data_IF_018035702214
#
_entry.id   IF_018035702214
#
_cell.length_a   1.000
_cell.length_b   1.000
_cell.length_c   1.000
_cell.angle_alpha   90.00
_cell.angle_beta   90.00
_cell.angle_gamma   90.00
#
_symmetry.space_group_name_H-M   'P 1'
#
loop_
_entity.id
_entity.type
_entity.pdbx_description
1 polymer ?
#
# COMPACT_ATOMS: atom_id res chain seq x y z
N UNK A 1 -16.12 18.32 -0.67
CA UNK A 1 -17.16 17.17 -0.79
C UNK A 1 -17.86 16.67 0.15
N UNK A 2 -18.81 16.47 0.52
CA UNK A 2 -19.36 15.87 1.52
C UNK A 2 -19.12 14.60 2.25
N UNK A 3 -17.89 13.77 1.73
CA UNK A 3 -17.70 12.27 1.65
C UNK A 3 -16.29 12.59 1.57
N UNK A 4 -15.00 13.79 1.77
CA UNK A 4 -13.78 13.74 1.97
C UNK A 4 -13.15 12.96 2.70
N UNK A 5 -13.74 13.08 3.86
CA UNK A 5 -13.60 12.02 5.46
C UNK A 5 -14.50 10.72 5.88
N UNK A 6 -13.63 9.63 5.76
CA UNK A 6 -14.87 8.92 6.50
C UNK A 6 -15.12 8.56 7.34
N UNK A 7 -16.66 8.80 7.89
CA UNK A 7 -17.42 8.45 8.70
C UNK A 7 -18.46 7.32 8.62
N UNK A 8 -18.25 6.67 9.97
CA UNK A 8 -19.04 5.14 9.55
C UNK A 8 -20.78 5.41 9.26
N UNK A 9 -21.13 6.35 9.95
CA UNK A 9 -22.72 7.55 9.92
C UNK A 9 -23.15 7.21 8.92
N UNK A 10 -21.97 8.01 8.11
CA UNK A 10 -22.42 8.82 7.16
C UNK A 10 -22.32 7.18 5.98
N UNK A 11 -21.68 6.55 6.02
CA UNK A 11 -21.29 5.68 4.90
C UNK A 11 -22.68 4.80 5.00
N UNK A 12 -23.01 4.15 6.24
CA UNK A 12 -24.26 3.47 6.57
C UNK A 12 -25.98 4.16 5.37
N UNK A 13 -25.58 5.49 5.57
CA UNK A 13 -26.39 6.34 4.96
C UNK A 13 -26.37 6.25 3.44
N UNK A 14 -25.00 6.01 2.80
CA UNK A 14 -24.70 5.31 1.52
C UNK A 14 -25.44 4.90 0.94
N UNK A 15 -25.17 3.25 1.73
CA UNK A 15 -25.69 1.95 1.83
C UNK A 15 -27.27 1.51 1.63
N UNK A 16 -28.36 2.47 1.77
CA UNK A 16 -29.83 2.67 2.33
C UNK A 16 -30.21 3.28 0.94
N UNK A 17 -31.44 2.40 0.69
CA UNK A 17 -32.08 2.50 -0.56
C UNK A 17 -32.64 4.00 -1.01
N UNK A 18 -32.72 4.72 -0.19
CA UNK A 18 -32.99 6.17 -0.29
C UNK A 18 -31.60 6.88 -0.53
N UNK A 19 -30.66 6.01 -0.48
CA UNK A 19 -29.53 6.91 -1.48
C UNK A 19 -29.35 7.16 -2.98
N UNK A 20 -28.75 8.31 -3.17
CA UNK A 20 -28.40 7.93 -5.03
C UNK A 20 -26.95 7.49 -5.32
N UNK A 21 -26.57 6.93 -4.59
CA UNK A 21 -25.34 5.81 -4.70
C UNK A 21 -25.52 4.59 -4.42
N UNK A 22 -27.06 4.07 -4.45
CA UNK A 22 -27.74 2.85 -4.02
C UNK A 22 -26.71 1.84 -4.33
N UNK A 23 -28.33 2.44 -6.28
CA UNK A 23 -27.58 1.31 -7.17
C UNK A 23 -25.94 1.22 -7.44
N UNK A 24 -25.08 2.17 -7.76
CA UNK A 24 -24.03 1.97 -7.53
C UNK A 24 -22.99 1.13 -6.98
N UNK A 25 -23.06 1.68 -5.31
CA UNK A 25 -22.72 0.44 -4.28
C UNK A 25 -23.21 -0.89 -4.19
N UNK A 26 -24.31 -1.16 -4.30
CA UNK A 26 -24.79 -2.63 -4.41
C UNK A 26 -24.39 -3.01 -5.87
N UNK A 27 -24.22 -2.56 -6.87
CA UNK A 27 -23.78 -3.18 -7.91
C UNK A 27 -22.17 -3.49 -8.20
N UNK A 28 -21.53 -2.16 -7.20
CA UNK A 28 -19.62 -3.08 -6.81
C UNK A 28 -19.92 -4.44 -5.92
N UNK A 29 -20.70 -4.03 -5.17
CA UNK A 29 -21.00 -5.67 -3.57
C UNK A 29 -21.08 -6.60 -4.74
N UNK A 30 -22.19 -6.52 -5.38
CA UNK A 30 -22.68 -7.86 -6.02
C UNK A 30 -21.32 -8.01 -7.43
N UNK A 31 -20.28 -7.34 -7.90
CA UNK A 31 -19.42 -7.58 -8.79
C UNK A 31 -18.26 -8.23 -7.79
N UNK A 32 -18.03 -7.73 -6.21
CA UNK A 32 -16.82 -7.81 -5.24
C UNK A 32 -17.57 -9.58 -5.18
N UNK A 33 -18.54 -9.83 -5.05
CA UNK A 33 -18.83 -11.27 -4.27
C UNK A 33 -18.60 -12.20 -5.37
N UNK A 34 -19.74 -11.67 -6.47
CA UNK A 34 -18.95 -12.87 -7.81
C UNK A 34 -17.52 -12.87 -8.09
N UNK A 35 -16.40 -12.14 -8.13
CA UNK A 35 -15.31 -12.30 -8.06
C UNK A 35 -14.85 -13.29 -6.90
N UNK A 36 -15.37 -12.93 -5.71
CA UNK A 36 -15.04 -13.70 -4.68
C UNK A 36 -15.32 -15.22 -4.79
N UNK A 37 -16.49 -15.69 -5.23
CA UNK A 37 -16.87 -16.92 -5.25
C UNK A 37 -16.64 -17.69 -6.72
N UNK A 38 -16.08 -17.05 -7.71
CA UNK A 38 -15.43 -17.23 -9.00
C UNK A 38 -13.84 -17.72 -8.31
N UNK A 39 -13.09 -16.55 -7.71
CA UNK A 39 -11.90 -17.40 -6.97
C UNK A 39 -11.64 -18.57 -6.25
N UNK A 40 -12.67 -18.63 -5.52
CA UNK A 40 -12.60 -19.71 -4.68
C UNK A 40 -13.05 -21.03 -5.11
N UNK A 41 -13.68 -20.80 -6.44
CA UNK A 41 -14.15 -22.26 -7.02
C UNK A 41 -12.64 -22.31 -8.04
N UNK A 42 -11.76 -21.69 -8.26
CA UNK A 42 -10.91 -21.31 -9.25
C UNK A 42 -9.93 -22.00 -8.00
N UNK A 43 -10.10 -21.56 -7.36
CA UNK A 43 -8.72 -22.17 -6.40
C UNK A 43 -8.84 -23.86 -5.77
N UNK A 44 -10.24 -23.57 -5.40
CA UNK A 44 -10.35 -25.26 -5.16
C UNK A 44 -10.42 -26.10 -6.14
N UNK A 45 -10.34 -25.68 -7.36
CA UNK A 45 -10.05 -26.66 -8.85
C UNK A 45 -9.01 -26.81 -9.24
N UNK A 46 -7.78 -26.01 -8.66
CA UNK A 46 -6.81 -26.23 -9.01
C UNK A 46 -5.81 -26.93 -7.62
N UNK A 47 -6.81 -26.69 -6.15
CA UNK A 47 -6.07 -27.62 -5.22
C UNK A 47 -6.29 -28.92 -5.72
N UNK A 48 -7.74 -29.31 -5.99
CA UNK A 48 -8.03 -30.36 -6.43
C UNK A 48 -7.27 -31.14 -7.52
N UNK A 49 -6.94 -30.84 -8.14
CA UNK A 49 -5.32 -30.92 -8.97
C UNK A 49 -4.13 -31.26 -8.99
N UNK A 50 -3.87 -31.00 -7.45
CA UNK A 50 -2.88 -30.91 -6.99
C UNK A 50 -1.89 -29.33 -7.09
N UNK A 51 -2.50 -28.94 -8.08
CA UNK A 51 -1.48 -27.40 -8.19
C UNK A 51 -1.68 -26.47 -6.95
N UNK A 52 -0.49 -25.90 -6.80
CA UNK A 52 -0.23 -25.09 -5.66
C UNK A 52 -0.48 -23.41 -6.10
N UNK A 53 -1.19 -22.49 -5.68
CA UNK A 53 -1.07 -20.98 -6.14
C UNK A 53 -0.29 -20.06 -4.92
N UNK A 54 -0.01 -19.18 -6.00
CA UNK A 54 0.83 -18.06 -5.59
C UNK A 54 0.32 -16.59 -5.92
N UNK A 55 -0.21 -16.46 -5.02
CA UNK A 55 -0.95 -14.85 -5.52
C UNK A 55 1.11 -13.24 -5.34
N UNK A 56 0.36 -12.57 -6.35
CA UNK A 56 1.58 -11.32 -6.13
C UNK A 56 1.08 -10.30 -4.99
N UNK A 57 1.45 -10.06 -4.17
CA UNK A 57 0.86 -8.94 -3.36
C UNK A 57 1.31 -7.61 -3.64
N UNK A 58 0.47 -6.24 -4.59
CA UNK A 58 0.94 -5.55 -4.56
C UNK A 58 1.70 -4.46 -3.44
N UNK A 59 2.44 -3.36 -3.57
CA UNK A 59 3.25 -2.92 -2.40
C UNK A 59 2.40 -2.16 -1.73
N UNK A 60 1.36 -1.39 -2.68
CA UNK A 60 0.68 -0.21 -2.05
C UNK A 60 -0.68 -0.32 -2.51
N UNK A 61 -1.53 0.77 -2.24
CA UNK A 61 -2.59 1.00 -2.43
C UNK A 61 -2.74 2.14 -3.26
N UNK A 62 -4.33 2.93 -3.72
CA UNK A 62 -4.32 3.87 -4.40
C UNK A 62 -4.89 4.49 -3.83
N UNK A 63 -4.42 6.07 -3.61
CA UNK A 63 -4.53 7.06 -2.83
C UNK A 63 -6.45 7.11 -2.55
N UNK A 64 -7.03 7.14 -3.85
CA UNK A 64 -8.53 7.43 -3.46
C UNK A 64 -9.31 6.10 -3.89
N UNK A 65 -8.66 4.84 -3.01
CA UNK A 65 -9.00 3.28 -2.52
C UNK A 65 -9.85 3.94 -1.20
N UNK A 66 -10.61 2.35 -1.04
CA UNK A 66 -11.87 2.33 -0.32
C UNK A 66 -10.75 2.14 1.00
N UNK A 67 -9.38 1.31 1.32
CA UNK A 67 -8.80 1.15 2.23
C UNK A 67 -8.57 2.33 2.58
N UNK A 68 -7.54 3.24 1.79
CA UNK A 68 -6.68 4.97 2.11
C UNK A 68 -8.24 5.68 2.87
N UNK A 69 -9.37 5.73 2.02
CA UNK A 69 -10.27 6.47 2.60
C UNK A 69 -10.99 5.69 4.00
N UNK A 70 -10.97 4.61 4.20
CA UNK A 70 -12.07 4.09 5.48
C UNK A 70 -10.69 4.04 6.57
N UNK A 71 -9.86 3.84 6.32
CA UNK A 71 -7.80 4.06 7.13
C UNK A 71 -7.01 5.45 6.88
N UNK A 72 -7.78 6.12 7.13
CA UNK A 72 -6.69 6.96 6.69
C UNK A 72 -5.50 7.13 7.96
N UNK A 73 -5.55 7.21 9.28
CA UNK A 73 -4.65 7.12 9.87
C UNK A 73 -3.67 6.04 9.62
N UNK A 74 -3.81 5.01 8.86
CA UNK A 74 -2.81 4.29 8.41
C UNK A 74 -1.69 4.46 7.57
N UNK A 75 -2.17 5.62 7.23
CA UNK A 75 -1.86 6.48 5.35
C UNK A 75 -0.96 7.40 5.43
N UNK A 76 0.24 8.14 5.42
CA UNK A 76 0.95 9.16 4.79
C UNK A 76 0.54 9.79 3.88
N UNK A 77 -1.02 10.78 3.76
CA UNK A 77 -1.61 10.79 2.45
C UNK A 77 -0.54 12.11 2.21
N UNK A 78 0.29 12.41 2.84
CA UNK A 78 1.12 13.96 2.21
C UNK A 78 2.35 13.41 1.70
N UNK A 79 2.62 11.99 1.64
CA UNK A 79 3.55 11.10 1.05
C UNK A 79 3.31 10.17 -0.30
N UNK A 80 4.58 9.76 -1.06
CA UNK A 80 3.72 8.81 -2.26
C UNK A 80 5.01 7.76 -2.18
N UNK A 81 4.91 7.00 -2.67
CA UNK A 81 5.67 5.66 -2.44
C UNK A 81 6.81 5.40 -3.74
N UNK A 82 8.16 5.11 -3.92
CA UNK A 82 8.98 4.91 -5.02
C UNK A 82 9.82 4.09 -4.85
N UNK A 83 10.89 4.35 -5.76
CA UNK A 83 12.74 4.26 -5.35
C UNK A 83 13.38 5.70 -5.42
N UNK A 84 14.75 5.20 -4.78
CA UNK A 84 15.74 6.13 -5.57
C UNK A 84 16.43 6.22 -6.84
N UNK A 85 16.65 7.67 -6.98
CA UNK A 85 17.59 7.60 -8.25
C UNK A 85 18.84 6.19 -8.10
N UNK A 86 18.76 5.45 -9.32
CA UNK A 86 19.55 4.42 -9.65
C UNK A 86 20.62 5.35 -11.00
N UNK A 87 21.38 3.91 -11.03
CA UNK A 87 22.02 3.79 -12.47
C UNK A 87 21.28 3.75 -13.34
N UNK A 88 20.15 3.11 -13.49
CA UNK A 88 19.73 2.37 -14.53
C UNK A 88 17.77 3.68 -14.44
N UNK A 89 17.39 3.94 -13.38
CA UNK A 89 16.75 5.02 -13.20
C UNK A 89 17.41 6.19 -12.27
N UNK A 90 17.54 7.40 -13.44
CA UNK A 90 18.60 8.47 -13.15
C UNK A 90 17.52 9.32 -12.18
N UNK A 91 16.06 9.45 -12.23
CA UNK A 91 15.79 10.43 -11.61
C UNK A 91 14.64 9.33 -9.76
N UNK A 92 14.33 8.35 -10.33
CA UNK A 92 13.67 6.92 -9.87
C UNK A 92 12.53 6.93 -9.87
N UNK A 93 11.97 6.51 -9.06
CA UNK A 93 10.25 5.81 -9.78
C UNK A 93 9.92 6.22 -8.49
N UNK A 94 8.48 6.98 -9.15
CA UNK A 94 7.05 7.51 -8.15
C UNK A 94 6.05 6.76 -9.07
N UNK A 95 5.20 6.25 -7.91
CA UNK A 95 4.46 5.24 -7.70
C UNK A 95 3.18 5.82 -7.87
N UNK A 96 3.00 7.05 -7.13
CA UNK A 96 1.77 7.56 -6.20
C UNK A 96 1.12 7.06 -5.27
N UNK A 97 1.28 6.14 -4.78
CA UNK A 97 0.65 5.22 -3.61
C UNK A 97 1.23 5.91 -2.29
N UNK A 98 0.29 6.22 -1.48
CA UNK A 98 0.73 6.75 -0.09
C UNK A 98 1.67 5.50 0.37
N UNK A 99 2.22 6.18 1.48
CA UNK A 99 2.91 4.95 2.34
C UNK A 99 2.23 4.87 3.48
N UNK A 100 2.45 3.69 4.08
CA UNK A 100 2.09 3.54 5.46
C UNK A 100 2.65 3.92 6.98
N UNK A 101 1.73 4.18 7.87
CA UNK A 101 2.55 4.63 8.64
C UNK A 101 3.52 3.36 9.57
N UNK A 102 4.26 3.61 10.03
CA UNK A 102 5.31 2.82 11.31
C UNK A 102 4.43 2.40 12.03
N UNK A 103 3.36 1.71 12.57
CA UNK A 103 3.01 2.05 13.82
C UNK A 103 1.87 0.00 13.90
N UNK A 104 1.47 -0.23 15.18
CA UNK A 104 1.31 -1.55 14.96
C UNK A 104 -0.24 -1.85 14.39
N UNK A 105 -1.20 -0.45 14.37
CA UNK A 105 -2.03 -0.85 13.74
C UNK A 105 -2.09 -1.20 12.30
N UNK A 106 -1.41 -0.55 11.07
CA UNK A 106 -0.73 -0.48 9.81
C UNK A 106 -0.12 -2.28 10.01
N UNK A 107 0.48 -2.53 10.79
CA UNK A 107 0.94 -4.05 10.81
C UNK A 107 0.19 -4.93 10.86
N UNK A 108 -1.19 -4.77 11.56
CA UNK A 108 -1.91 -5.53 11.85
C UNK A 108 -3.10 -5.42 10.65
N UNK A 109 -3.09 -4.03 9.91
CA UNK A 109 -4.25 -4.04 8.45
C UNK A 109 -2.88 -4.71 7.60
N UNK A 110 -1.79 -4.66 7.38
CA UNK A 110 -1.18 -5.61 6.15
C UNK A 110 -1.13 -7.34 6.57
N UNK A 111 -1.69 -7.49 8.11
CA UNK A 111 -1.45 -9.02 8.78
C UNK A 111 -3.35 -9.68 8.15
N UNK A 112 -3.99 -8.48 8.32
CA UNK A 112 -5.74 -8.89 7.83
C UNK A 112 -5.89 -8.83 6.14
N UNK A 113 -4.33 -7.94 5.68
CA UNK A 113 -4.62 -8.98 4.17
C UNK A 113 -4.08 -10.08 3.58
N UNK A 114 -3.39 -10.41 3.79
CA UNK A 114 -2.03 -11.64 3.80
C UNK A 114 -3.32 -13.06 4.36
N UNK A 115 -4.03 -12.36 5.76
CA UNK A 115 -4.55 -13.28 6.07
C UNK A 115 -5.87 -13.85 4.96
N UNK A 116 -6.73 -12.74 4.68
CA UNK A 116 -7.44 -12.39 3.57
C UNK A 116 -7.34 -13.45 2.22
N UNK A 117 -5.72 -12.93 1.84
CA UNK A 117 -5.58 -14.01 0.56
C UNK A 117 -5.07 -15.89 0.86
N UNK A 118 -4.66 -15.73 2.10
CA UNK A 118 -4.66 -17.39 2.50
C UNK A 118 -5.78 -18.02 2.16
N UNK A 119 -6.90 -17.75 2.08
CA UNK A 119 -8.41 -18.38 2.11
C UNK A 119 -8.03 -18.72 0.13
N UNK A 120 -7.55 -19.04 -0.33
CA UNK A 120 -7.48 -18.71 -1.86
C UNK A 120 -5.88 -19.09 -2.34
N UNK A 121 -5.15 -18.70 -1.59
CA UNK A 121 -3.60 -18.98 -2.56
C UNK A 121 -2.72 -19.57 -1.02
N UNK A 122 -2.03 -20.71 -1.67
CA UNK A 122 -1.13 -21.73 -0.53
C UNK A 122 0.68 -20.71 -0.13
N UNK A 123 0.50 -19.50 -1.35
CA UNK A 123 2.11 -19.12 -1.13
C UNK A 123 1.83 -17.48 -1.55
N UNK A 124 2.45 -16.59 -0.96
CA UNK A 124 2.68 -15.11 -1.10
C UNK A 124 4.03 -14.87 -1.83
N UNK A 125 3.91 -14.28 -2.84
CA UNK A 125 5.24 -13.19 -3.42
C UNK A 125 4.99 -11.56 -2.93
N UNK A 126 5.64 -10.85 -1.79
CA UNK A 126 5.55 -9.79 -1.55
C UNK A 126 6.36 -9.02 -2.40
N UNK A 127 5.95 -7.99 -2.92
CA UNK A 127 6.29 -6.91 -4.30
C UNK A 127 7.26 -6.08 -3.25
N UNK A 128 8.32 -5.80 -3.92
CA UNK A 128 9.35 -4.36 -3.42
C UNK A 128 9.21 -4.95 -1.84
N UNK A 129 9.88 -6.14 -1.27
CA UNK A 129 9.88 -6.38 0.12
C UNK A 129 10.86 -5.13 0.82
N UNK A 130 11.72 -4.57 0.13
CA UNK A 130 12.60 -3.42 1.24
C UNK A 130 11.25 -2.37 1.73
N UNK A 131 10.28 -2.27 0.94
CA UNK A 131 9.26 -1.36 1.63
C UNK A 131 8.98 -1.64 2.76
N UNK A 132 8.61 -2.90 3.44
CA UNK A 132 8.32 -3.41 4.50
C UNK A 132 9.30 -3.27 5.86
N UNK A 133 10.54 -2.95 5.10
CA UNK A 133 11.56 -2.51 6.51
C UNK A 133 12.08 -1.05 5.97
N UNK A 134 12.33 -0.77 5.25
CA UNK A 134 12.30 0.88 4.89
C UNK A 134 11.39 1.15 3.45
N UNK A 135 11.22 2.37 3.52
CA UNK A 135 10.24 3.10 2.06
C UNK A 135 10.86 4.28 1.79
N UNK A 136 11.17 4.34 0.44
CA UNK A 136 11.28 5.72 -0.29
C UNK A 136 10.09 6.65 -0.31
N UNK A 137 9.75 7.31 0.57
CA UNK A 137 9.09 8.41 0.78
C UNK A 137 9.30 9.28 -0.43
N UNK A 138 8.45 10.07 -1.11
CA UNK A 138 8.16 11.16 -1.79
C UNK A 138 7.20 12.11 -1.44
N UNK A 139 7.30 12.98 -1.42
CA UNK A 139 6.41 14.48 -1.01
C UNK A 139 5.52 14.41 -2.02
N UNK A 140 4.10 14.11 -1.89
CA UNK A 140 2.78 14.44 -2.25
C UNK A 140 3.06 15.55 -3.63
N UNK A 141 3.43 16.67 -3.72
CA UNK A 141 4.03 17.55 -4.71
C UNK A 141 4.85 17.42 -5.34
N UNK A 142 5.75 16.18 -4.84
CA UNK A 142 6.90 16.16 -6.06
C UNK A 142 6.75 15.25 -7.17
N UNK A 143 6.92 15.58 -8.24
CA UNK A 143 6.66 14.62 -9.46
C UNK A 143 7.61 13.21 -9.61
N UNK A 144 8.98 13.63 -9.68
CA UNK A 144 10.13 13.55 -9.83
C UNK A 144 10.80 12.49 -7.95
N UNK A 145 10.89 11.71 -7.95
CA UNK A 145 11.48 10.53 -6.81
C UNK A 145 12.99 10.97 -6.73
N UNK A 146 13.72 11.33 -6.98
CA UNK A 146 15.13 12.33 -6.33
C UNK A 146 15.25 13.50 -5.63
N UNK A 147 13.40 13.47 -4.92
CA UNK A 147 12.84 14.54 -4.22
C UNK A 147 12.43 14.16 -2.97
N UNK A 148 12.80 12.40 -2.59
CA UNK A 148 12.39 11.38 -1.39
C UNK A 148 13.94 11.12 -0.74
N UNK A 149 13.04 10.60 0.09
CA UNK A 149 14.25 10.20 1.25
C UNK A 149 13.60 8.61 1.76
N UNK A 150 14.80 8.11 2.53
CA UNK A 150 14.31 6.73 3.01
C UNK A 150 13.28 6.97 4.59
N UNK A 151 12.38 6.24 5.18
CA UNK A 151 11.21 6.20 6.20
C UNK A 151 11.67 4.81 6.48
N UNK A 152 11.75 4.43 7.55
CA UNK A 152 12.55 6.09 8.59
C UNK A 152 13.66 5.49 8.25
N UNK A 153 13.79 7.20 8.67
CA UNK A 153 15.27 7.74 8.41
C UNK A 153 16.30 7.24 9.49
N UNK A 154 17.65 6.68 8.33
CA UNK A 154 18.60 6.08 9.78
C UNK A 154 19.70 7.49 9.80
N UNK A 155 19.26 8.07 11.24
CA UNK A 155 20.12 8.74 11.85
C UNK A 155 21.51 9.06 11.93
N UNK A 156 22.55 9.15 11.14
CA UNK A 156 23.65 8.39 11.45
C UNK A 156 24.42 9.56 11.72
N UNK A 157 25.89 9.31 13.06
CA UNK A 157 26.18 11.11 13.29
C UNK A 157 27.67 10.95 12.14
N UNK A 158 28.13 11.84 12.38
CA UNK A 158 29.45 12.32 11.45
C UNK A 158 30.41 11.20 11.57
N UNK A 159 30.68 10.60 13.14
CA UNK A 159 31.67 9.30 13.32
C UNK A 159 31.33 8.24 12.88
N UNK A 160 30.08 7.94 12.84
CA UNK A 160 29.48 6.74 12.63
C UNK A 160 29.84 6.44 10.76
N UNK A 161 29.33 7.65 9.80
CA UNK A 161 29.44 7.66 8.38
C UNK A 161 31.44 7.61 8.77
N UNK A 162 31.98 8.42 9.59
CA UNK A 162 33.23 7.87 9.18
C UNK A 162 33.89 6.58 9.39
N UNK A 163 33.24 6.20 10.29
CA UNK A 163 33.88 4.50 10.86
C UNK A 163 33.53 3.49 9.41
N UNK A 164 32.43 3.86 8.91
CA UNK A 164 31.96 3.30 7.51
C UNK A 164 33.17 3.58 6.00
N UNK A 165 34.13 4.02 6.47
CA UNK A 165 35.32 4.96 5.79
C UNK A 165 34.69 6.21 4.38
N UNK A 166 33.55 6.65 4.99
CA UNK A 166 32.83 7.81 4.03
C UNK A 166 33.24 9.12 4.59
N UNK A 167 33.69 10.03 3.98
CA UNK A 167 34.21 11.39 4.05
C UNK A 167 33.16 12.20 4.64
N UNK A 168 32.10 12.92 5.35
CA UNK A 168 31.31 13.48 5.12
C UNK A 168 31.79 15.19 4.94
N UNK A 169 30.25 15.11 4.14
CA UNK A 169 30.12 16.60 3.00
C UNK A 169 29.14 17.35 3.46
N UNK A 170 28.86 18.44 4.09
CA UNK A 170 27.85 19.24 4.75
C UNK A 170 27.03 19.47 2.70
N UNK A 171 27.88 19.89 1.79
CA UNK A 171 27.32 20.18 0.38
C UNK A 171 26.31 19.13 0.08
N UNK A 172 26.37 17.53 0.41
CA UNK A 172 25.32 16.69 -0.37
C UNK A 172 24.32 16.08 0.79
N UNK A 173 24.27 16.88 2.04
CA UNK A 173 23.19 16.56 2.65
C UNK A 173 22.14 18.02 3.69
#
# INVERSE_FOLDING_TARGET
PQYAAYNKRDMLKLVQPESAFYGQIHQTYFVQYELYVQLKKASEHAHSKGVSLMCDLPVGVYRDSVETWTNADLFHLDMQMGTPPSRDELIGQNWGFPTMADNEEAVAFQHDILAYWQQFFDAVRLDHVVSHFRVWEIPHDCIFADMGHYAPALHLSEEEIARCGIAFRKDLF
#
